data_IF_670833695001
#
_entry.id   IF_670833695001
#
_cell.length_a   1.000
_cell.length_b   1.000
_cell.length_c   1.000
_cell.angle_alpha   90.00
_cell.angle_beta   90.00
_cell.angle_gamma   90.00
#
_symmetry.space_group_name_H-M   'P 1'
#
loop_
_entity.id
_entity.type
_entity.pdbx_description
1 polymer ?
#
# COMPACT_ATOMS: atom_id res chain seq x y z
N UNK A 1 -9.74 16.33 -8.22
CA UNK A 1 -9.25 17.08 -9.59
C UNK A 1 -9.17 18.07 -9.24
N UNK A 2 -8.23 18.62 -9.04
CA UNK A 2 -7.80 20.56 -8.43
C UNK A 2 -8.37 20.88 -10.00
N UNK A 3 -9.39 21.50 -10.69
CA UNK A 3 -9.28 22.58 -11.44
C UNK A 3 -7.99 23.47 -11.25
N UNK A 4 -7.25 23.54 -11.80
CA UNK A 4 -6.84 24.11 -12.49
C UNK A 4 -7.04 25.68 -13.16
N UNK A 5 -7.59 26.50 -12.04
CA UNK A 5 -7.61 27.28 -13.22
C UNK A 5 -6.52 28.24 -13.81
N UNK A 6 -6.54 27.90 -15.14
CA UNK A 6 -5.67 28.34 -16.06
C UNK A 6 -6.62 29.98 -16.21
N UNK A 7 -6.08 31.01 -15.99
CA UNK A 7 -6.95 31.68 -16.08
C UNK A 7 -5.36 32.61 -17.77
N UNK A 8 -6.67 32.27 -18.45
CA UNK A 8 -5.87 32.74 -19.94
C UNK A 8 -5.41 33.85 -20.03
N UNK A 9 -4.41 34.28 -19.58
CA UNK A 9 -3.33 35.74 -19.83
C UNK A 9 -3.40 35.62 -21.22
N UNK A 10 -4.01 36.38 -21.76
CA UNK A 10 -4.55 36.83 -22.72
C UNK A 10 -2.95 37.35 -23.24
N UNK A 11 -1.98 36.77 -23.66
CA UNK A 11 -0.69 37.63 -24.24
C UNK A 11 -0.81 38.24 -25.19
N UNK A 12 -1.30 39.74 -25.54
CA UNK A 12 -0.86 40.56 -26.70
C UNK A 12 0.62 39.87 -26.99
N UNK A 13 1.11 39.29 -27.71
CA UNK A 13 1.87 38.65 -28.93
C UNK A 13 1.68 38.66 -29.94
N UNK A 14 2.28 39.56 -30.70
CA UNK A 14 1.45 38.90 -32.15
C UNK A 14 1.89 37.51 -32.88
N UNK A 15 0.63 36.86 -33.65
CA UNK A 15 0.50 35.27 -34.03
C UNK A 15 1.64 35.61 -35.20
N UNK A 16 2.58 36.22 -35.45
CA UNK A 16 3.37 36.27 -36.93
C UNK A 16 4.93 36.56 -36.57
N UNK A 17 5.96 36.13 -36.91
CA UNK A 17 7.04 36.57 -36.86
C UNK A 17 7.23 38.32 -37.27
N UNK A 18 8.17 38.96 -36.51
CA UNK A 18 8.24 39.92 -36.68
C UNK A 18 9.36 40.30 -38.13
N UNK A 19 10.23 38.58 -38.35
CA UNK A 19 10.90 39.08 -39.57
C UNK A 19 10.45 38.49 -40.56
N UNK A 20 9.76 37.79 -40.84
CA UNK A 20 9.47 36.89 -42.02
C UNK A 20 8.07 36.97 -42.23
N UNK A 21 6.96 37.38 -41.15
CA UNK A 21 5.66 37.10 -41.20
C UNK A 21 5.37 35.82 -41.15
N UNK A 22 5.93 34.75 -40.74
CA UNK A 22 5.82 33.41 -40.55
C UNK A 22 5.07 32.64 -39.68
N UNK A 23 4.11 31.65 -39.33
CA UNK A 23 3.53 31.41 -38.62
C UNK A 23 4.39 31.00 -37.35
N UNK A 24 3.51 31.39 -36.01
CA UNK A 24 4.54 31.31 -34.86
C UNK A 24 4.09 29.75 -34.30
N UNK A 25 5.25 28.90 -34.18
CA UNK A 25 4.46 27.06 -33.49
C UNK A 25 5.56 27.23 -32.04
N UNK A 26 4.51 26.55 -31.23
CA UNK A 26 5.57 25.96 -29.24
C UNK A 26 6.22 24.95 -30.17
N UNK A 27 7.42 25.22 -29.80
CA UNK A 27 8.62 24.17 -29.58
C UNK A 27 9.39 24.02 -28.45
N UNK A 28 8.82 22.98 -27.48
CA UNK A 28 8.93 22.96 -25.83
C UNK A 28 8.38 24.02 -25.20
N UNK A 29 9.60 25.07 -24.40
CA UNK A 29 9.15 25.77 -24.07
C UNK A 29 9.25 27.07 -24.33
N UNK A 30 9.42 27.34 -25.92
CA UNK A 30 9.55 29.04 -26.56
C UNK A 30 8.45 28.91 -27.74
N UNK A 31 8.17 29.81 -28.30
CA UNK A 31 7.32 30.00 -29.34
C UNK A 31 8.45 30.21 -30.35
N UNK A 32 8.03 29.83 -31.16
CA UNK A 32 9.36 29.74 -32.61
C UNK A 32 8.88 29.91 -33.82
N UNK A 33 9.97 30.70 -34.61
CA UNK A 33 9.04 30.95 -35.79
C UNK A 33 9.07 29.91 -37.32
N UNK A 34 8.21 28.91 -37.11
CA UNK A 34 8.43 27.75 -38.14
C UNK A 34 9.41 28.16 -39.56
N UNK A 35 9.11 29.32 -40.23
CA UNK A 35 10.20 29.52 -41.54
C UNK A 35 11.09 30.05 -41.32
N UNK A 36 11.94 30.56 -40.16
CA UNK A 36 12.85 31.00 -40.46
C UNK A 36 13.61 30.79 -38.68
N UNK A 37 12.87 29.92 -37.89
CA UNK A 37 14.21 29.43 -36.96
C UNK A 37 13.70 30.37 -35.81
N UNK A 38 13.32 31.63 -35.61
CA UNK A 38 12.98 32.78 -34.84
C UNK A 38 12.43 32.81 -33.67
N UNK A 39 13.44 32.24 -32.46
CA UNK A 39 12.95 32.49 -31.40
C UNK A 39 12.15 33.96 -30.54
N UNK A 40 10.73 33.83 -30.54
CA UNK A 40 10.36 35.06 -30.32
C UNK A 40 9.64 35.65 -28.70
N UNK A 41 9.19 34.52 -28.25
CA UNK A 41 9.07 34.20 -26.41
C UNK A 41 9.39 33.12 -26.13
N UNK A 42 10.06 33.07 -24.36
CA UNK A 42 9.85 32.08 -23.50
C UNK A 42 8.84 31.78 -23.42
N UNK A 43 8.04 31.05 -23.12
CA UNK A 43 6.61 30.93 -22.58
C UNK A 43 6.90 30.13 -21.10
N UNK A 44 8.05 29.43 -20.53
CA UNK A 44 8.34 29.05 -19.21
C UNK A 44 8.93 29.93 -18.58
N UNK A 45 8.27 30.95 -17.76
CA UNK A 45 9.00 31.52 -16.29
C UNK A 45 9.31 30.82 -15.43
N UNK A 46 10.62 30.15 -14.84
CA UNK A 46 10.59 29.13 -13.82
C UNK A 46 9.57 30.02 -12.53
N UNK A 47 8.70 28.72 -11.88
CA UNK A 47 7.89 29.30 -10.93
C UNK A 47 8.76 29.94 -9.97
N UNK A 48 7.89 30.90 -8.96
CA UNK A 48 8.78 31.67 -7.97
C UNK A 48 9.16 31.03 -6.68
N UNK A 49 8.28 29.58 -6.86
CA UNK A 49 7.91 28.73 -5.55
C UNK A 49 8.74 26.93 -6.10
N UNK A 50 9.24 26.58 -4.66
CA UNK A 50 9.71 25.40 -5.35
C UNK A 50 8.60 24.35 -4.77
N UNK A 51 8.13 23.07 -5.32
CA UNK A 51 7.53 22.25 -4.52
C UNK A 51 8.16 20.65 -4.08
N UNK A 52 9.03 20.73 -5.10
CA UNK A 52 10.08 19.26 -4.30
C UNK A 52 11.25 19.49 -3.60
N UNK A 53 11.23 19.23 -2.80
CA UNK A 53 12.84 19.23 -2.16
C UNK A 53 14.17 18.74 -3.34
N UNK A 54 13.71 19.36 -4.35
CA UNK A 54 14.99 19.50 -5.11
C UNK A 54 16.47 20.24 -4.82
N UNK A 55 17.29 19.70 -4.01
CA UNK A 55 18.74 20.30 -3.97
C UNK A 55 18.68 21.50 -2.87
N UNK A 56 19.14 21.02 -1.51
CA UNK A 56 19.22 21.98 -0.42
C UNK A 56 20.45 22.77 -1.10
N UNK A 57 20.81 22.80 -1.97
CA UNK A 57 22.33 23.68 -2.62
C UNK A 57 21.99 24.84 -3.33
N UNK A 58 20.60 25.72 -3.36
CA UNK A 58 20.04 26.58 -4.39
C UNK A 58 20.01 27.53 -3.50
N UNK A 59 21.26 28.53 -3.21
CA UNK A 59 21.00 29.59 -2.57
C UNK A 59 19.79 30.49 -3.05
N UNK A 60 18.93 29.90 -3.38
CA UNK A 60 17.63 30.67 -4.12
C UNK A 60 16.66 31.17 -3.03
N UNK A 61 16.32 32.70 -3.06
CA UNK A 61 15.08 33.26 -2.20
C UNK A 61 13.57 32.77 -2.72
N UNK A 62 13.78 31.34 -3.45
CA UNK A 62 12.48 30.94 -3.63
C UNK A 62 11.94 30.30 -2.78
N UNK A 63 10.56 30.71 -2.55
CA UNK A 63 9.38 29.87 -1.38
C UNK A 63 9.06 28.88 -1.30
N UNK A 64 9.42 27.72 -0.48
CA UNK A 64 9.50 26.09 -0.78
C UNK A 64 8.05 26.08 0.03
N UNK A 65 7.02 25.73 -1.20
CA UNK A 65 5.63 25.66 -0.88
C UNK A 65 5.25 23.60 -1.14
N UNK A 66 5.11 23.50 0.39
CA UNK A 66 4.95 22.09 0.07
C UNK A 66 3.08 21.78 -0.26
N UNK A 67 2.63 21.28 -1.00
CA UNK A 67 1.57 20.50 -1.84
C UNK A 67 1.16 20.23 -0.33
N UNK A 68 0.10 20.17 -0.36
CA UNK A 68 -0.72 19.54 1.04
C UNK A 68 -0.67 17.97 1.36
N UNK A 69 0.20 17.61 0.60
CA UNK A 69 -0.15 15.80 0.41
C UNK A 69 -0.26 14.68 1.17
N UNK A 70 -0.53 15.10 2.27
CA UNK A 70 -0.78 14.59 3.24
C UNK A 70 -2.41 14.25 3.51
N UNK A 71 -2.91 13.27 2.64
CA UNK A 71 -4.56 12.77 2.85
C UNK A 71 -4.35 12.29 4.32
N UNK A 72 -3.18 11.23 4.97
CA UNK A 72 -3.43 10.91 5.77
C UNK A 72 -2.95 12.09 7.03
N UNK A 73 -3.32 13.18 7.25
CA UNK A 73 -3.13 14.31 8.07
C UNK A 73 -4.78 14.97 8.10
N UNK A 74 -4.70 15.53 9.05
CA UNK A 74 -5.76 16.63 9.81
C UNK A 74 -5.10 18.13 9.99
N UNK A 75 -5.15 18.87 9.21
CA UNK A 75 -4.97 20.04 9.62
C UNK A 75 -4.85 21.02 7.91
N UNK A 76 -5.59 22.07 7.77
CA UNK A 76 -6.08 22.31 6.46
C UNK A 76 -4.36 23.49 6.09
N UNK A 77 -4.63 24.12 4.59
CA UNK A 77 -3.63 24.93 4.71
C UNK A 77 -2.55 25.80 6.05
N UNK A 78 -1.78 25.58 6.09
CA UNK A 78 -0.89 26.47 7.33
C UNK A 78 0.75 25.54 7.41
N UNK A 79 1.66 26.37 8.29
CA UNK A 79 2.33 26.49 8.20
C UNK A 79 2.48 25.32 10.09
N UNK A 80 3.27 24.62 10.02
CA UNK A 80 3.30 23.65 11.11
C UNK A 80 5.01 24.10 11.88
N UNK A 81 4.92 24.01 13.23
CA UNK A 81 6.48 23.88 13.97
C UNK A 81 6.53 22.60 14.08
N UNK A 82 7.48 22.70 12.90
CA UNK A 82 8.37 20.98 12.71
C UNK A 82 7.70 20.06 12.66
N UNK A 83 7.72 18.81 11.86
CA UNK A 83 7.75 17.34 11.93
C UNK A 83 7.05 16.93 13.06
N UNK A 84 5.65 16.05 13.34
CA UNK A 84 5.59 15.42 14.80
C UNK A 84 6.60 14.56 15.14
N UNK A 85 7.49 14.15 14.82
CA UNK A 85 8.65 13.39 15.50
C UNK A 85 9.80 13.94 15.74
N UNK A 86 10.24 15.22 15.94
CA UNK A 86 11.37 15.83 15.79
C UNK A 86 11.50 16.06 17.43
N UNK A 87 12.57 15.22 17.99
CA UNK A 87 13.10 15.52 19.38
C UNK A 87 13.31 17.16 19.59
N UNK A 88 14.74 17.47 18.38
CA UNK A 88 14.87 18.38 18.99
C UNK A 88 14.76 19.53 17.13
N UNK A 89 14.37 20.90 17.67
CA UNK A 89 14.10 21.72 17.05
C UNK A 89 15.33 22.74 15.96
N UNK A 90 15.43 22.89 15.20
CA UNK A 90 16.59 23.35 14.11
C UNK A 90 15.87 24.78 13.25
N UNK A 91 16.51 25.43 13.43
CA UNK A 91 16.80 26.61 12.30
C UNK A 91 16.41 26.72 11.02
N UNK A 92 16.16 27.55 10.28
CA UNK A 92 16.36 27.37 9.01
C UNK A 92 17.68 27.01 8.06
N UNK A 93 18.84 27.07 9.13
CA UNK A 93 19.91 26.38 8.88
C UNK A 93 20.58 25.36 8.79
N UNK A 94 19.53 24.64 10.01
CA UNK A 94 20.12 23.27 10.11
C UNK A 94 20.57 23.05 11.81
N UNK A 95 20.60 24.55 12.34
CA UNK A 95 21.20 24.07 13.62
C UNK A 95 20.24 24.09 14.86
N UNK A 96 20.82 23.45 15.78
CA UNK A 96 19.77 23.49 16.91
C UNK A 96 19.61 24.71 17.48
N UNK A 97 18.44 24.54 18.19
CA UNK A 97 17.93 25.53 19.04
C UNK A 97 18.46 26.08 20.03
N UNK A 98 19.02 27.20 20.88
CA UNK A 98 19.35 27.11 21.88
C UNK A 98 18.39 26.84 23.00
N UNK A 99 18.72 26.07 24.46
CA UNK A 99 17.88 25.43 25.55
C UNK A 99 16.51 26.41 25.68
N UNK A 100 16.76 27.58 25.88
CA UNK A 100 15.30 28.65 26.23
C UNK A 100 14.48 28.51 25.09
N UNK A 101 14.69 29.15 23.70
CA UNK A 101 13.91 28.65 22.65
C UNK A 101 13.03 27.77 22.25
N UNK A 102 14.22 26.30 22.64
CA UNK A 102 13.56 24.91 22.80
C UNK A 102 12.74 24.49 23.42
N UNK A 103 13.04 25.01 24.73
CA UNK A 103 11.77 24.80 25.70
C UNK A 103 10.29 25.55 25.57
N UNK A 104 10.54 26.90 24.53
CA UNK A 104 9.99 27.89 24.26
C UNK A 104 8.63 27.04 22.87
N UNK A 105 9.10 26.55 22.00
CA UNK A 105 8.66 26.48 20.84
C UNK A 105 8.27 24.93 21.06
N UNK A 106 8.12 24.27 21.69
CA UNK A 106 8.19 22.97 22.72
C UNK A 106 6.88 23.43 23.02
N UNK A 107 6.97 23.83 23.88
CA UNK A 107 5.52 24.62 24.21
C UNK A 107 4.35 25.07 23.24
N UNK A 108 4.88 26.19 22.39
CA UNK A 108 4.19 26.35 21.12
C UNK A 108 3.77 25.15 20.15
N UNK A 109 4.45 24.51 19.84
CA UNK A 109 4.35 22.96 19.15
C UNK A 109 3.11 22.44 19.88
N UNK A 110 3.04 21.90 21.54
CA UNK A 110 2.18 21.18 22.21
C UNK A 110 0.67 22.02 22.06
N UNK A 111 0.99 23.40 22.33
CA UNK A 111 -0.36 23.99 22.23
C UNK A 111 -1.08 24.51 20.71
N UNK A 112 -0.25 24.28 19.77
CA UNK A 112 -0.62 23.87 18.15
C UNK A 112 -1.36 23.02 17.61
N UNK A 113 -0.87 21.94 17.92
CA UNK A 113 -1.30 20.16 18.16
C UNK A 113 -2.52 20.30 18.96
N UNK A 114 -2.92 21.11 19.96
CA UNK A 114 -4.37 21.13 20.71
C UNK A 114 -5.46 21.32 19.79
N UNK A 115 -5.37 22.38 19.02
CA UNK A 115 -6.42 22.80 17.75
C UNK A 115 -6.76 21.53 17.16
N UNK A 116 -6.20 20.47 17.15
CA UNK A 116 -6.63 19.29 16.46
C UNK A 116 -7.50 18.32 17.03
N UNK A 117 -7.29 18.53 18.10
CA UNK A 117 -7.88 17.74 19.27
C UNK A 117 -9.57 18.43 19.61
N UNK A 118 -9.28 19.71 19.17
CA UNK A 118 -10.53 20.61 19.97
C UNK A 118 -11.79 21.13 19.57
N UNK A 119 -12.00 20.80 18.16
CA UNK A 119 -13.21 20.61 17.64
C UNK A 119 -13.39 19.91 15.94
N UNK A 120 -14.28 19.39 15.78
CA UNK A 120 -14.93 18.34 14.80
C UNK A 120 -14.16 17.43 13.52
N UNK A 121 -12.78 17.78 14.47
CA UNK A 121 -11.61 17.05 13.47
C UNK A 121 -10.87 15.64 14.86
N UNK A 122 -11.35 15.85 16.08
CA UNK A 122 -10.83 15.16 17.10
C UNK A 122 -10.59 13.68 16.58
N UNK A 123 -12.52 12.93 16.30
CA UNK A 123 -12.42 11.96 15.51
C UNK A 123 -11.45 11.10 14.47
N UNK A 124 -11.09 12.06 13.24
CA UNK A 124 -10.60 11.74 11.93
C UNK A 124 -9.17 11.99 12.62
N UNK A 125 -8.76 12.56 13.62
CA UNK A 125 -7.12 12.27 14.25
C UNK A 125 -6.87 11.57 14.78
N UNK A 126 -7.74 11.32 15.82
CA UNK A 126 -7.51 9.64 16.71
C UNK A 126 -7.62 8.54 15.19
N UNK A 127 -8.30 8.70 14.18
CA UNK A 127 -8.68 7.85 13.17
C UNK A 127 -6.99 7.47 12.58
N UNK A 128 -6.84 8.94 12.13
CA UNK A 128 -4.91 8.75 11.26
C UNK A 128 -4.27 8.44 12.05
N UNK A 129 -4.22 9.14 13.27
CA UNK A 129 -3.41 8.26 13.99
C UNK A 129 -3.27 6.55 14.24
N UNK A 130 -4.61 5.64 14.42
CA UNK A 130 -4.68 4.56 14.19
C UNK A 130 -3.96 3.96 12.90
N UNK A 131 -4.89 4.66 12.27
CA UNK A 131 -4.11 4.46 10.73
C UNK A 131 -2.47 3.81 10.28
N UNK A 132 -1.67 5.51 11.12
CA UNK A 132 -0.66 5.38 11.51
C UNK A 132 0.32 4.03 11.57
N UNK A 133 -0.21 4.09 12.63
CA UNK A 133 0.19 2.74 13.74
C UNK A 133 0.04 1.48 12.92
N UNK A 134 -1.14 1.14 12.37
CA UNK A 134 -1.88 -0.18 11.64
C UNK A 134 -0.61 -0.14 10.49
N UNK A 135 -0.07 0.96 9.96
CA UNK A 135 0.45 0.97 8.50
C UNK A 135 1.45 0.46 9.23
N UNK A 136 2.42 1.40 10.10
CA UNK A 136 3.88 0.89 10.69
C UNK A 136 3.87 -0.87 10.87
N UNK A 137 2.89 -1.13 11.43
CA UNK A 137 2.63 -2.62 12.19
C UNK A 137 2.47 -3.74 10.99
N UNK A 138 1.80 -3.57 10.11
CA UNK A 138 1.40 -4.08 8.88
C UNK A 138 2.52 -4.06 7.79
N UNK A 139 3.85 -2.88 7.86
CA UNK A 139 4.41 -2.64 6.79
C UNK A 139 3.36 -2.39 5.70
N UNK A 140 2.62 -1.50 5.75
CA UNK A 140 2.26 -1.06 4.63
C UNK A 140 2.76 0.01 3.61
N UNK A 141 2.94 -0.14 2.43
CA UNK A 141 3.13 0.81 1.56
C UNK A 141 2.68 2.60 2.15
N UNK A 142 3.00 3.38 1.28
CA UNK A 142 2.41 4.76 1.73
C UNK A 142 1.53 5.37 0.96
N UNK A 143 1.46 4.44 -0.88
CA UNK A 143 0.51 4.39 -1.50
C UNK A 143 -0.88 3.80 -0.98
N UNK A 144 -0.93 2.58 0.03
CA UNK A 144 -1.97 2.18 0.50
C UNK A 144 -2.10 2.76 1.60
N UNK A 145 -1.55 3.71 2.35
CA UNK A 145 -2.33 4.48 3.61
C UNK A 145 -2.62 5.59 3.34
N UNK A 146 -2.23 6.26 1.95
CA UNK A 146 -2.90 7.57 1.37
C UNK A 146 -4.47 6.90 0.76
N UNK A 147 -4.74 5.94 0.21
CA UNK A 147 -5.79 5.28 -0.44
C UNK A 147 -6.57 5.39 0.69
N UNK A 148 -5.88 4.43 1.56
CA UNK A 148 -6.98 4.36 2.97
C UNK A 148 -7.49 5.50 3.87
N UNK A 149 -6.64 6.75 3.59
CA UNK A 149 -6.92 8.13 4.09
C UNK A 149 -7.94 8.67 3.21
N UNK A 150 -7.77 8.15 1.97
CA UNK A 150 -8.40 9.29 0.76
C UNK A 150 -10.08 8.64 0.96
N UNK A 151 -10.63 7.38 0.73
CA UNK A 151 -11.46 6.66 0.91
C UNK A 151 -11.92 6.77 2.62
N UNK A 152 -10.96 7.22 3.61
CA UNK A 152 -12.05 7.71 4.53
C UNK A 152 -12.75 8.85 4.45
N UNK A 153 -12.06 9.80 4.02
CA UNK A 153 -12.42 11.43 3.87
C UNK A 153 -13.41 11.42 2.74
N UNK A 154 -13.10 10.53 1.50
CA UNK A 154 -14.54 10.94 0.62
C UNK A 154 -15.74 9.94 1.31
N UNK A 155 -15.66 8.60 2.28
CA UNK A 155 -17.45 8.58 2.86
C UNK A 155 -17.76 9.49 3.96
N UNK A 156 -17.07 10.38 4.61
CA UNK A 156 -17.01 10.82 5.88
C UNK A 156 -18.09 12.35 4.91
N UNK A 157 -17.03 12.73 3.84
CA UNK A 157 -17.48 14.19 3.38
C UNK A 157 -18.99 13.55 2.64
N UNK A 158 -19.26 12.59 2.19
CA UNK A 158 -21.14 12.04 1.73
C UNK A 158 -21.57 12.11 2.26
N UNK A 159 -21.15 10.40 3.44
CA UNK A 159 -22.78 10.20 4.74
C UNK A 159 -22.72 11.18 5.95
N UNK A 160 -21.69 12.35 6.12
CA UNK A 160 -22.00 13.08 7.26
C UNK A 160 -21.55 12.46 8.86
N UNK A 161 -22.28 11.23 8.93
CA UNK A 161 -22.07 10.25 9.99
C UNK A 161 -21.75 8.82 9.85
N UNK A 162 -20.59 8.62 10.26
CA UNK A 162 -20.79 7.17 10.35
C UNK A 162 -21.03 6.59 11.41
N UNK A 163 -20.99 4.93 11.38
CA UNK A 163 -21.85 3.85 12.35
C UNK A 163 -20.69 3.76 13.32
N UNK A 164 -19.06 3.39 12.97
CA UNK A 164 -18.11 3.43 13.79
C UNK A 164 -17.11 3.86 12.75
N UNK A 165 -16.65 4.82 13.18
CA UNK A 165 -15.19 5.11 12.31
C UNK A 165 -14.02 4.12 12.56
N UNK A 166 -13.88 3.07 13.88
CA UNK A 166 -12.81 2.22 13.87
C UNK A 166 -12.81 1.66 12.66
N UNK A 167 -14.33 0.67 12.69
CA UNK A 167 -14.94 -0.08 11.56
C UNK A 167 -14.70 0.34 9.94
N UNK A 168 -14.74 1.66 9.43
CA UNK A 168 -14.99 2.58 8.85
C UNK A 168 -13.47 2.06 7.93
N UNK A 169 -12.13 2.59 9.16
CA UNK A 169 -10.79 2.95 8.92
C UNK A 169 -10.25 1.52 8.66
N UNK A 170 -10.47 0.60 9.12
CA UNK A 170 -10.35 -1.15 8.88
C UNK A 170 -10.55 -1.29 8.16
N UNK A 171 -12.25 -0.95 7.02
CA UNK A 171 -12.43 -1.64 5.74
C UNK A 171 -12.10 -0.53 4.42
N UNK A 172 -11.35 0.68 4.67
CA UNK A 172 -10.54 1.29 3.83
C UNK A 172 -9.38 0.88 3.90
N UNK A 173 -8.89 0.68 4.43
CA UNK A 173 -7.20 -0.07 4.78
C UNK A 173 -7.56 -1.28 3.62
N UNK A 174 -8.70 -2.55 3.97
CA UNK A 174 -8.39 -3.48 3.66
C UNK A 174 -9.60 -3.55 2.17
N UNK A 175 -10.26 -2.27 2.02
CA UNK A 175 -10.43 -1.52 0.07
C UNK A 175 -9.26 -1.21 -0.76
N UNK A 176 -8.39 -0.77 0.25
CA UNK A 176 -6.89 -0.27 -0.01
C UNK A 176 -5.77 -1.53 -0.49
N UNK A 177 -5.64 -2.01 0.67
CA UNK A 177 -4.86 -3.21 0.17
C UNK A 177 -5.18 -3.86 -1.21
N UNK A 178 -6.94 -4.27 -1.26
CA UNK A 178 -7.31 -4.91 -2.10
C UNK A 178 -6.88 -4.47 -3.66
N UNK A 179 -7.14 -3.24 -3.70
CA UNK A 179 -6.84 -2.52 -4.85
C UNK A 179 -5.38 -2.45 -5.59
N UNK A 180 -4.55 -2.18 -4.35
CA UNK A 180 -2.93 -2.52 -4.59
C UNK A 180 -2.69 -3.62 -5.43
N UNK A 181 -2.52 -4.08 -6.26
CA UNK A 181 -1.88 -5.48 -6.92
C UNK A 181 -0.11 -5.56 -6.36
N UNK A 182 -0.22 -6.31 -4.98
CA UNK A 182 0.92 -6.75 -4.53
C UNK A 182 0.88 -8.46 -4.39
N UNK A 183 2.39 -8.92 -4.56
CA UNK A 183 2.42 -10.15 -4.58
C UNK A 183 2.58 -10.82 -2.92
N UNK A 184 1.10 -10.64 -2.52
CA UNK A 184 1.04 -10.79 -0.96
C UNK A 184 0.11 -10.45 -0.12
N UNK A 185 -1.16 -10.60 -0.94
CA UNK A 185 -2.40 -9.60 0.08
C UNK A 185 -2.16 -9.99 1.43
N UNK A 186 -2.65 -9.16 2.16
CA UNK A 186 -2.82 -9.23 3.75
C UNK A 186 -4.10 -9.73 3.82
N UNK A 187 -4.17 -10.56 4.87
CA UNK A 187 -6.06 -11.10 4.99
C UNK A 187 -6.49 -9.93 6.09
N UNK A 188 -7.66 -10.52 5.94
CA UNK A 188 -8.76 -9.27 6.92
C UNK A 188 -8.36 -9.88 8.21
N UNK A 189 -8.43 -11.38 8.63
CA UNK A 189 -7.82 -11.54 9.70
C UNK A 189 -6.35 -10.74 9.99
N UNK A 190 -5.60 -10.89 9.45
CA UNK A 190 -3.84 -9.93 10.16
C UNK A 190 -4.32 -8.56 9.94
N UNK A 191 -5.54 -7.92 9.07
CA UNK A 191 -6.21 -6.75 9.56
C UNK A 191 -6.77 -6.41 11.02
N UNK A 192 -7.60 -7.03 11.27
CA UNK A 192 -8.21 -7.10 12.59
C UNK A 192 -7.43 -7.48 14.03
N UNK A 193 -6.17 -8.53 13.30
CA UNK A 193 -5.38 -8.45 14.15
C UNK A 193 -4.55 -7.65 14.73
N UNK A 194 -4.21 -6.66 13.65
CA UNK A 194 -3.35 -5.46 14.31
C UNK A 194 -4.21 -4.42 14.80
N UNK A 195 -5.58 -4.27 14.91
CA UNK A 195 -6.22 -3.65 15.14
C UNK A 195 -6.46 -3.86 16.65
N UNK A 196 -6.95 -5.33 16.63
CA UNK A 196 -6.59 -5.81 18.03
C UNK A 196 -5.77 -5.53 19.38
N UNK A 197 -4.48 -5.80 18.69
CA UNK A 197 -3.07 -5.29 19.10
C UNK A 197 -3.30 -4.03 20.20
N UNK A 198 -3.69 -3.03 19.09
CA UNK A 198 -3.58 -1.84 19.50
C UNK A 198 -4.78 -1.38 20.33
N UNK A 199 -5.49 -2.48 21.29
CA UNK A 199 -6.69 -2.19 21.90
C UNK A 199 -8.52 -1.78 21.41
N UNK A 200 -8.18 -2.21 20.13
CA UNK A 200 -9.45 -2.01 19.23
C UNK A 200 -10.45 -3.31 19.40
N UNK A 201 -11.58 -2.64 19.70
CA UNK A 201 -12.54 -4.40 19.34
C UNK A 201 -13.30 -4.55 18.26
N UNK A 202 -12.29 -4.99 17.29
CA UNK A 202 -13.01 -5.44 15.73
C UNK A 202 -13.05 -6.92 15.61
N UNK A 203 -13.86 -7.60 15.03
CA UNK A 203 -14.46 -8.53 13.70
C UNK A 203 -14.19 -8.29 12.57
N UNK A 204 -13.80 -9.59 11.84
CA UNK A 204 -13.97 -9.76 9.88
C UNK A 204 -15.39 -9.17 9.83
N UNK A 205 -16.23 -9.64 10.10
CA UNK A 205 -17.89 -9.59 9.76
C UNK A 205 -18.25 -8.26 10.55
N UNK A 206 -17.78 -7.39 11.25
CA UNK A 206 -18.08 -6.07 11.54
C UNK A 206 -18.01 -5.25 10.65
N UNK A 207 -16.47 -5.33 10.62
CA UNK A 207 -15.48 -4.82 9.12
C UNK A 207 -16.53 -4.60 7.71
N UNK A 208 -16.58 -6.32 7.67
CA UNK A 208 -17.41 -6.60 6.30
C UNK A 208 -18.72 -5.65 6.03
N UNK A 209 -19.59 -5.81 7.51
CA UNK A 209 -21.39 -5.30 7.21
C UNK A 209 -20.99 -3.53 7.41
N UNK A 210 -20.34 -3.11 8.19
CA UNK A 210 -20.52 -1.76 8.35
C UNK A 210 -19.75 -1.06 6.95
N UNK A 211 -18.71 -1.98 6.45
CA UNK A 211 -18.00 -1.50 5.29
C UNK A 211 -19.12 -1.64 3.76
N UNK A 212 -20.08 -2.92 3.50
CA UNK A 212 -20.79 -2.79 2.53
C UNK A 212 -21.55 -2.11 2.68
N UNK A 213 -22.41 -0.75 3.53
CA UNK A 213 -23.08 -0.08 3.51
C UNK A 213 -21.89 1.40 2.81
N UNK A 214 -21.15 1.46 2.76
CA UNK A 214 -20.26 2.43 2.27
C UNK A 214 -19.66 2.16 1.47
N UNK A 215 -19.57 0.80 0.74
CA UNK A 215 -18.96 0.70 -0.29
C UNK A 215 -19.05 0.86 -1.75
N UNK A 216 -20.81 1.25 -1.81
CA UNK A 216 -20.88 1.90 -2.75
C UNK A 216 -20.88 3.69 -3.34
N UNK A 217 -20.23 4.16 -2.33
CA UNK A 217 -19.43 5.74 -2.49
C UNK A 217 -17.63 5.56 -2.79
N UNK A 218 -17.63 4.38 -2.95
CA UNK A 218 -16.22 4.35 -3.44
C UNK A 218 -16.15 3.31 -5.13
N UNK A 219 -16.30 3.94 -6.38
CA UNK A 219 -15.78 3.50 -7.38
C UNK A 219 -14.66 2.39 -6.91
N UNK A 220 -15.03 1.01 -6.94
CA UNK A 220 -14.06 0.53 -6.70
C UNK A 220 -13.74 -1.02 -7.27
N UNK A 221 -13.50 -1.55 -8.33
CA UNK A 221 -13.30 -2.35 -9.31
C UNK A 221 -12.78 -3.17 -8.37
N UNK A 222 -12.38 -3.23 -7.64
CA UNK A 222 -11.57 -4.35 -6.69
C UNK A 222 -11.83 -5.52 -7.11
N UNK A 223 -10.66 -6.16 -7.46
CA UNK A 223 -10.65 -7.72 -7.93
C UNK A 223 -10.62 -8.63 -6.84
N UNK A 224 -11.38 -9.87 -6.91
CA UNK A 224 -10.87 -10.63 -5.41
C UNK A 224 -9.60 -11.46 -5.72
N UNK A 225 -8.85 -11.39 -4.83
CA UNK A 225 -7.53 -12.34 -4.77
C UNK A 225 -7.53 -13.25 -5.36
N UNK A 226 -6.48 -13.92 -6.41
CA UNK A 226 -6.39 -15.84 -6.37
C UNK A 226 -5.67 -16.04 -5.52
N UNK A 227 -5.84 -17.62 -5.70
CA UNK A 227 -4.64 -18.45 -5.09
C UNK A 227 -3.08 -17.99 -5.85
N UNK A 228 -2.61 -17.57 -6.98
CA UNK A 228 -1.38 -17.26 -7.23
C UNK A 228 -1.08 -16.09 -6.31
N UNK A 229 -1.60 -15.54 -5.80
CA UNK A 229 -1.11 -14.35 -5.34
C UNK A 229 -0.51 -14.07 -4.14
N UNK A 230 -1.03 -15.55 -3.28
CA UNK A 230 -0.30 -15.26 -2.14
C UNK A 230 0.38 -16.89 -2.31
N UNK A 231 1.01 -17.68 -2.83
CA UNK A 231 1.80 -18.30 -3.70
C UNK A 231 3.50 -18.10 -3.06
N UNK A 232 3.98 -17.12 -3.17
CA UNK A 232 5.35 -16.69 -2.48
C UNK A 232 5.23 -16.18 -1.15
N UNK A 233 4.54 -15.55 -0.44
CA UNK A 233 4.13 -15.32 0.72
C UNK A 233 4.17 -17.10 1.55
N UNK A 234 2.96 -17.52 1.39
CA UNK A 234 2.74 -18.77 2.09
C UNK A 234 4.07 -19.73 1.60
N UNK A 235 4.74 -19.94 0.64
CA UNK A 235 6.13 -20.96 0.17
C UNK A 235 7.47 -19.85 1.13
N UNK A 236 7.52 -18.59 1.65
CA UNK A 236 8.50 -18.07 2.09
C UNK A 236 8.02 -18.49 3.86
N UNK A 237 6.92 -18.44 4.11
CA UNK A 237 6.53 -18.89 5.27
C UNK A 237 7.08 -20.11 5.48
N UNK A 238 6.57 -21.02 5.12
CA UNK A 238 7.08 -22.56 4.99
C UNK A 238 8.53 -23.24 4.77
N UNK A 239 9.11 -22.13 4.11
CA UNK A 239 10.84 -22.46 3.99
C UNK A 239 11.55 -21.67 5.18
N UNK A 240 10.40 -20.38 5.94
CA UNK A 240 11.58 -20.18 6.99
C UNK A 240 10.82 -20.50 8.35
N UNK A 241 10.27 -22.14 8.46
CA UNK A 241 10.39 -22.81 9.53
C UNK A 241 11.15 -23.68 9.75
N UNK A 242 11.26 -23.43 11.00
CA UNK A 242 12.88 -23.82 12.39
C UNK A 242 13.00 -24.96 11.54
N UNK A 243 11.58 -26.29 11.60
CA UNK A 243 11.94 -27.62 11.25
C UNK A 243 12.15 -28.12 10.06
N UNK A 244 11.89 -27.21 8.96
CA UNK A 244 11.92 -27.53 7.73
C UNK A 244 13.47 -27.76 7.35
N UNK A 245 14.21 -27.34 7.67
CA UNK A 245 15.81 -27.63 7.57
C UNK A 245 16.27 -28.89 7.94
N UNK A 246 15.96 -29.24 9.10
CA UNK A 246 16.27 -31.04 9.95
C UNK A 246 15.00 -31.71 9.26
N UNK A 247 14.15 -31.32 8.31
CA UNK A 247 13.33 -32.56 7.85
C UNK A 247 14.22 -32.79 6.65
N UNK A 248 14.55 -31.97 5.75
CA UNK A 248 15.06 -31.94 4.35
C UNK A 248 16.31 -32.90 4.71
N UNK A 249 17.20 -32.71 5.55
CA UNK A 249 18.57 -34.07 6.06
C UNK A 249 17.86 -34.79 6.26
N UNK A 250 16.68 -35.06 7.53
CA UNK A 250 16.55 -36.52 7.93
C UNK A 250 15.51 -37.11 6.79
N UNK A 251 15.10 -36.60 5.84
CA UNK A 251 14.31 -37.16 4.89
C UNK A 251 15.02 -37.60 3.46
N UNK A 252 16.87 -37.33 3.35
CA UNK A 252 17.70 -37.66 2.47
C UNK A 252 17.33 -36.41 1.27
N UNK A 253 17.14 -35.19 1.62
CA UNK A 253 17.05 -34.64 0.55
C UNK A 253 18.30 -33.69 -0.05
N UNK A 254 18.66 -33.61 -1.06
CA UNK A 254 19.94 -33.52 -1.59
C UNK A 254 19.72 -32.10 -1.90
N UNK A 255 18.39 -31.10 -1.75
CA UNK A 255 18.46 -30.21 -2.13
C UNK A 255 19.03 -28.95 -0.96
N UNK A 256 19.12 -27.20 -1.42
CA UNK A 256 19.55 -26.43 -0.96
C UNK A 256 17.75 -26.01 -0.52
N UNK A 257 17.66 -24.87 0.77
CA UNK A 257 16.91 -24.19 1.07
C UNK A 257 16.21 -23.56 -0.39
N UNK A 258 17.15 -22.63 -0.67
CA UNK A 258 16.32 -22.16 -2.52
C UNK A 258 16.25 -22.93 -3.72
N UNK A 259 17.12 -23.61 -3.42
CA UNK A 259 16.59 -24.86 -4.91
C UNK A 259 15.59 -25.63 -4.35
N UNK A 260 15.01 -25.91 -3.44
CA UNK A 260 14.06 -26.67 -2.78
C UNK A 260 13.00 -25.53 -3.13
N UNK A 261 12.57 -24.21 -2.45
CA UNK A 261 11.93 -23.22 -2.77
C UNK A 261 11.00 -23.16 -4.25
N UNK A 262 12.65 -23.06 -5.31
CA UNK A 262 12.62 -22.99 -6.50
C UNK A 262 11.35 -24.11 -7.36
N UNK A 263 11.91 -25.30 -7.29
CA UNK A 263 11.21 -26.42 -7.33
C UNK A 263 9.55 -26.16 -6.59
N UNK A 264 9.86 -26.05 -5.59
CA UNK A 264 8.22 -26.27 -4.85
C UNK A 264 7.62 -24.84 -5.43
N UNK A 265 7.64 -23.64 -6.05
CA UNK A 265 7.52 -22.74 -6.46
C UNK A 265 6.87 -22.75 -7.67
N UNK A 266 7.56 -23.60 -9.21
CA UNK A 266 7.10 -24.23 -9.78
C UNK A 266 6.42 -25.15 -9.88
N UNK A 267 6.64 -26.17 -9.37
CA UNK A 267 5.40 -27.40 -9.06
C UNK A 267 4.09 -27.00 -8.50
N UNK A 268 3.91 -25.70 -8.16
CA UNK A 268 2.86 -25.03 -7.39
C UNK A 268 1.77 -23.97 -8.67
N UNK A 269 3.13 -23.62 -9.20
CA UNK A 269 2.84 -23.05 -10.79
C UNK A 269 1.94 -24.03 -11.58
N UNK A 270 2.64 -25.03 -11.83
CA UNK A 270 1.86 -26.36 -12.87
C UNK A 270 0.76 -26.72 -12.52
N UNK A 271 0.90 -26.97 -10.78
CA UNK A 271 -0.31 -27.32 -10.32
C UNK A 271 -1.84 -26.48 -10.72
N UNK A 272 -1.71 -25.18 -10.49
CA UNK A 272 -2.27 -24.38 -10.66
C UNK A 272 -3.02 -24.19 -12.13
N UNK A 273 -1.69 -23.93 -13.00
CA UNK A 273 -2.44 -24.31 -14.24
C UNK A 273 -3.13 -25.00 -15.07
N UNK A 274 -3.27 -25.97 -14.42
CA UNK A 274 -3.83 -27.82 -14.39
C UNK A 274 -5.22 -27.46 -13.57
N UNK A 275 -5.66 -27.24 -12.74
CA UNK A 275 -6.42 -26.69 -12.16
C UNK A 275 -7.59 -25.16 -12.39
N UNK A 276 -8.46 -25.94 -13.13
CA UNK A 276 -9.61 -24.56 -13.39
C UNK A 276 -10.06 -24.15 -12.92
N UNK A 277 -10.50 -22.69 -13.00
CA UNK A 277 -11.86 -21.90 -12.18
C UNK A 277 -12.76 -22.56 -11.72
N UNK A 278 -13.62 -23.31 -12.35
CA UNK A 278 -14.53 -24.38 -12.04
C UNK A 278 -14.08 -25.11 -10.54
N UNK A 279 -12.73 -25.89 -10.62
CA UNK A 279 -12.56 -26.55 -9.49
C UNK A 279 -12.20 -25.69 -8.28
N UNK A 280 -11.84 -24.13 -8.58
CA UNK A 280 -11.50 -23.31 -7.68
C UNK A 280 -12.75 -22.56 -6.88
N UNK A 281 -13.72 -22.42 -7.72
CA UNK A 281 -14.99 -21.73 -7.17
C UNK A 281 -15.36 -22.53 -5.92
N UNK A 282 -15.97 -20.98 -5.20
CA UNK A 282 -16.16 -21.18 -3.67
C UNK A 282 -15.32 -21.57 -2.55
N UNK A 283 -14.29 -21.85 -2.97
CA UNK A 283 -13.20 -22.16 -1.96
C UNK A 283 -12.70 -21.03 -1.81
N UNK A 284 -11.59 -20.70 -0.44
CA UNK A 284 -10.77 -19.78 -0.01
C UNK A 284 -9.59 -19.64 -0.67
N UNK A 285 -9.19 -18.57 -1.48
CA UNK A 285 -7.81 -19.10 -2.08
C UNK A 285 -6.54 -19.10 -0.92
N UNK A 286 -6.79 -18.57 -0.33
CA UNK A 286 -5.48 -19.02 0.98
C UNK A 286 -5.35 -20.16 1.58
N UNK A 287 -6.23 -20.89 1.71
CA UNK A 287 -6.51 -22.07 2.44
C UNK A 287 -5.93 -22.80 0.81
N UNK A 288 -6.76 -22.90 0.34
CA UNK A 288 -6.20 -23.33 -1.06
C UNK A 288 -4.88 -23.62 -1.67
N UNK A 289 -3.90 -22.13 -1.63
CA UNK A 289 -2.83 -22.12 -2.02
C UNK A 289 -1.74 -23.05 -0.95
N UNK A 290 -2.44 -23.15 0.61
CA UNK A 290 -1.07 -23.71 1.27
C UNK A 290 -1.98 -25.39 1.28
N UNK A 291 -2.62 -25.86 0.88
CA UNK A 291 -3.64 -27.31 0.43
C UNK A 291 -2.84 -27.38 -1.31
N UNK A 292 -2.05 -26.66 -2.21
CA UNK A 292 -1.36 -26.71 -3.06
C UNK A 292 -0.14 -26.38 -2.75
N UNK A 293 0.60 -25.60 -1.81
CA UNK A 293 1.76 -26.60 -1.25
C UNK A 293 1.88 -27.80 -0.56
N UNK A 294 1.06 -28.33 -0.26
CA UNK A 294 1.41 -29.62 0.52
C UNK A 294 1.12 -30.99 -0.59
N UNK A 295 0.27 -30.45 -1.70
CA UNK A 295 0.47 -31.34 -2.73
C UNK A 295 1.78 -31.33 -3.88
N UNK A 296 1.93 -30.06 -3.75
CA UNK A 296 3.55 -29.84 -4.49
C UNK A 296 4.84 -30.52 -4.59
N UNK A 297 4.80 -30.83 -2.78
CA UNK A 297 5.92 -31.37 -1.81
C UNK A 297 5.69 -33.16 -2.18
N UNK A 298 4.63 -33.70 -1.79
CA UNK A 298 4.04 -34.87 -2.33
C UNK A 298 4.45 -34.95 -3.41
N UNK A 299 3.64 -34.71 -4.68
CA UNK A 299 4.27 -34.60 -6.13
C UNK A 299 6.20 -34.40 -6.26
N UNK A 300 6.34 -33.34 -5.76
CA UNK A 300 8.24 -33.22 -5.85
C UNK A 300 8.70 -34.53 -5.49
N UNK A 301 8.36 -35.39 -3.62
CA UNK A 301 8.67 -36.16 -3.32
C UNK A 301 8.34 -37.83 -4.54
N UNK A 302 7.54 -37.61 -4.82
CA UNK A 302 7.09 -38.67 -5.92
C UNK A 302 7.70 -39.24 -7.22
N UNK A 303 7.77 -37.59 -8.06
CA UNK A 303 8.94 -37.70 -8.94
C UNK A 303 10.59 -38.10 -8.74
N UNK A 304 10.85 -37.85 -7.81
CA UNK A 304 12.13 -37.85 -7.19
C UNK A 304 12.69 -38.96 -5.98
N UNK A 305 11.46 -39.89 -5.97
CA UNK A 305 11.19 -41.08 -4.91
C UNK A 305 12.08 -40.66 -3.78
N UNK A 306 11.87 -39.78 -3.05
CA UNK A 306 11.80 -39.24 -1.49
C UNK A 306 11.03 -39.35 -0.77
N UNK A 307 11.11 -39.25 0.31
CA UNK A 307 10.16 -38.91 1.22
C UNK A 307 9.84 -37.32 1.78
N UNK A 308 8.81 -37.57 1.69
CA UNK A 308 7.78 -35.96 1.71
C UNK A 308 8.32 -35.30 2.72
N UNK A 309 8.97 -33.97 2.52
CA UNK A 309 9.22 -33.38 3.52
C UNK A 309 8.31 -32.25 4.59
N UNK A 310 7.60 -31.88 3.87
CA UNK A 310 5.96 -31.24 4.47
C UNK A 310 4.86 -32.18 4.96
N UNK A 311 4.53 -31.87 6.15
CA UNK A 311 3.21 -32.44 6.84
C UNK A 311 2.55 -31.42 6.89
N UNK A 312 1.18 -32.16 6.59
CA UNK A 312 -0.01 -30.38 7.28
C UNK A 312 -0.16 -29.90 8.88
N UNK A 313 0.58 -30.60 9.30
CA UNK A 313 1.48 -29.62 10.67
C UNK A 313 2.20 -28.95 10.59
N UNK A 314 3.53 -29.20 9.82
CA UNK A 314 4.05 -27.75 9.70
C UNK A 314 4.02 -26.75 8.38
N UNK A 315 3.21 -27.14 7.56
CA UNK A 315 2.18 -26.09 6.93
C UNK A 315 0.98 -25.13 7.96
N UNK A 316 0.32 -26.24 8.34
CA UNK A 316 -0.38 -25.14 9.09
C UNK A 316 0.36 -24.32 10.26
N UNK A 317 1.41 -24.77 11.53
CA UNK A 317 1.94 -24.04 11.69
C UNK A 317 2.25 -22.79 11.35
N UNK A 318 3.02 -22.93 9.81
CA UNK A 318 3.78 -22.16 9.31
C UNK A 318 3.12 -20.91 9.09
N UNK A 319 1.91 -21.17 8.15
CA UNK A 319 0.89 -20.72 7.44
C UNK A 319 0.02 -19.64 8.55
N UNK A 320 -0.20 -20.29 9.60
CA UNK A 320 -1.86 -20.19 10.78
C UNK A 320 -2.98 -20.64 9.87
N UNK A 321 -2.75 -21.36 9.06
CA UNK A 321 -4.30 -22.09 8.29
C UNK A 321 -4.19 -23.52 8.87
N UNK A 322 -5.74 -23.50 9.86
CA UNK A 322 -5.93 -24.95 10.00
C UNK A 322 -5.94 -26.00 9.72
N UNK A 323 -5.46 -27.04 10.55
CA UNK A 323 -5.15 -28.45 9.70
C UNK A 323 -6.21 -29.10 8.97
N UNK A 324 -7.17 -29.53 9.67
CA UNK A 324 -8.60 -29.93 8.95
C UNK A 324 -9.26 -29.36 7.76
N UNK A 325 -8.57 -28.06 7.25
CA UNK A 325 -8.85 -26.87 6.42
C UNK A 325 -7.62 -27.91 5.11
N UNK A 326 -6.68 -27.33 5.18
CA UNK A 326 -5.82 -27.87 4.46
C UNK A 326 -5.95 -29.56 4.21
N UNK A 327 -6.04 -30.34 4.88
CA UNK A 327 -6.41 -31.46 4.54
C UNK A 327 -8.24 -31.63 4.08
N UNK A 328 -9.30 -31.07 4.26
CA UNK A 328 -10.65 -30.63 3.38
C UNK A 328 -10.59 -30.50 1.73
N UNK A 329 -9.31 -29.34 1.71
CA UNK A 329 -8.66 -29.05 0.39
C UNK A 329 -8.00 -30.39 -0.57
N UNK A 330 -7.36 -30.76 0.40
CA UNK A 330 -6.06 -32.03 -0.10
C UNK A 330 -7.16 -33.53 -0.35
N UNK A 331 -7.94 -33.49 0.43
CA UNK A 331 -8.77 -34.97 0.69
C UNK A 331 -10.01 -34.88 -1.18
N UNK A 332 -10.61 -33.84 -0.67
CA UNK A 332 -12.03 -33.57 -1.62
C UNK A 332 -11.21 -32.84 -2.61
N UNK A 333 -10.76 -32.33 -3.31
CA UNK A 333 -9.91 -31.62 -4.48
C UNK A 333 -8.86 -32.14 -5.09
N UNK A 334 -7.65 -31.89 -4.38
CA UNK A 334 -6.09 -32.21 -4.97
C UNK A 334 -5.75 -33.98 -5.40
N UNK A 335 -6.39 -34.01 -4.54
CA UNK A 335 -5.97 -35.57 -3.99
C UNK A 335 -6.39 -36.14 -5.99
N UNK A 336 -7.81 -36.51 -5.57
CA UNK A 336 -8.71 -37.32 -6.70
C UNK A 336 -8.14 -36.86 -8.13
N UNK A 337 -7.70 -35.79 -8.43
CA UNK A 337 -6.82 -35.02 -9.38
C UNK A 337 -6.10 -35.04 -10.19
N UNK A 338 -4.62 -35.18 -9.06
CA UNK A 338 -3.42 -35.46 -9.36
C UNK A 338 -2.97 -36.45 -8.87
N UNK A 339 -3.18 -37.17 -8.15
CA UNK A 339 -3.08 -38.49 -7.44
C UNK A 339 -3.35 -40.07 -7.73
N UNK A 340 -4.90 -39.60 -8.05
CA UNK A 340 -5.33 -40.84 -8.68
C UNK A 340 -4.97 -41.37 -10.52
N UNK A 341 -3.73 -41.87 -10.03
CA UNK A 341 -3.33 -43.47 -10.92
C UNK A 341 -3.69 -44.71 -10.28
#
# INVERSE_FOLDING_TARGET
MIKINIEEYKSEGSENCPECEGSVIINGFEKVCNKCGLVINELFKPSSFIFNKENKTSNLSRQYVALGERTDFIGGLGSFIDYENSKYLKDKTGRLLPPNEQKLFRRLKKNYGQFLRIKNHETEYRVFNILNKISLYLNLNKNIRNNAAYFYKKILKIEGKVINNISLIAFCVFLAVRKEYHNAPITINEIVKAFQNFGHRVNPRLILRDGIRYKHHINNESIPHKSEDYLIRLTNQVINHKDLSERLKKKGSVWSKEEYQNRLLKKCREILIDLPLWHRGGRNPFILTGAIIYLADKLLAQENKQKTALTQKVISEATKIAEYSIRDHYVNLLKPLFLNN
#
